data_IF_546662220749
#
_entry.id   IF_546662220749
#
_cell.length_a   1.000
_cell.length_b   1.000
_cell.length_c   1.000
_cell.angle_alpha   90.00
_cell.angle_beta   90.00
_cell.angle_gamma   90.00
#
_symmetry.space_group_name_H-M   'P 1'
#
loop_
_entity.id
_entity.type
_entity.pdbx_description
1 polymer ?
#
# COMPACT_ATOMS: atom_id res chain seq x y z
N UNK A 1 24.62 -38.65 -22.77
CA UNK A 1 23.90 -37.64 -21.95
C UNK A 1 24.59 -36.75 -20.33
N UNK A 2 24.76 -35.38 -20.38
CA UNK A 2 25.38 -35.04 -19.54
C UNK A 2 24.17 -34.45 -18.78
N UNK A 3 24.15 -34.66 -17.76
CA UNK A 3 23.29 -33.97 -16.57
C UNK A 3 24.02 -32.72 -15.85
N UNK A 4 23.70 -31.90 -15.83
CA UNK A 4 24.47 -30.39 -15.26
C UNK A 4 22.75 -30.01 -14.11
N UNK A 5 23.52 -29.09 -13.05
CA UNK A 5 22.47 -28.11 -12.59
C UNK A 5 23.09 -26.76 -13.39
N UNK A 6 21.90 -26.07 -13.41
CA UNK A 6 21.75 -24.68 -13.80
C UNK A 6 22.27 -24.18 -12.78
N UNK A 7 23.19 -23.16 -12.70
CA UNK A 7 23.86 -22.29 -11.32
C UNK A 7 23.26 -21.15 -11.83
N UNK A 8 22.54 -20.00 -11.02
CA UNK A 8 22.57 -18.23 -10.98
C UNK A 8 23.69 -17.82 -10.56
N UNK A 9 24.83 -17.51 -11.23
CA UNK A 9 25.92 -16.14 -10.45
C UNK A 9 24.61 -15.59 -9.66
N UNK A 10 25.78 -14.93 -8.42
CA UNK A 10 24.58 -14.32 -7.70
C UNK A 10 24.93 -12.62 -8.37
N UNK A 11 26.36 -12.65 -8.71
CA UNK A 11 27.15 -11.52 -9.40
C UNK A 11 26.22 -10.92 -10.47
N UNK A 12 25.16 -11.59 -10.88
CA UNK A 12 24.20 -11.09 -12.39
C UNK A 12 22.95 -10.85 -11.82
N UNK A 13 22.66 -10.80 -10.54
CA UNK A 13 21.39 -10.89 -9.85
C UNK A 13 20.49 -9.57 -9.75
N UNK A 14 22.03 -8.84 -9.05
CA UNK A 14 21.57 -7.09 -8.78
C UNK A 14 21.44 -6.53 -10.05
N UNK A 15 22.24 -6.49 -10.75
CA UNK A 15 22.26 -5.61 -11.82
C UNK A 15 21.03 -6.05 -12.95
N UNK A 16 20.05 -7.49 -12.57
CA UNK A 16 19.12 -7.94 -12.77
C UNK A 16 17.83 -7.32 -12.53
N UNK A 17 17.77 -6.92 -11.03
CA UNK A 17 17.18 -7.03 -10.00
C UNK A 17 16.85 -5.05 -11.04
N UNK A 18 17.98 -4.48 -10.36
CA UNK A 18 18.21 -2.97 -10.93
C UNK A 18 17.44 -2.40 -12.63
N UNK A 19 17.55 -3.40 -13.44
CA UNK A 19 17.34 -3.25 -14.47
C UNK A 19 15.77 -3.93 -15.02
N UNK A 20 15.57 -5.01 -14.39
CA UNK A 20 14.57 -5.46 -15.45
C UNK A 20 13.43 -5.75 -14.16
N UNK A 21 13.64 -5.89 -12.86
CA UNK A 21 12.27 -5.97 -12.01
C UNK A 21 11.03 -4.96 -12.05
N UNK A 22 11.86 -3.87 -11.71
CA UNK A 22 11.46 -2.78 -11.33
C UNK A 22 12.03 -1.69 -12.29
N UNK A 23 10.77 -0.97 -13.37
CA UNK A 23 10.44 0.20 -14.29
C UNK A 23 11.09 1.64 -13.59
N UNK A 24 10.26 1.27 -12.19
CA UNK A 24 10.14 2.64 -11.57
C UNK A 24 11.06 2.61 -10.18
N UNK A 25 12.23 3.41 -9.96
CA UNK A 25 13.00 3.60 -8.92
C UNK A 25 12.19 4.09 -7.67
N UNK A 26 10.81 4.56 -7.76
CA UNK A 26 10.29 5.23 -6.24
C UNK A 26 9.74 4.11 -5.48
N UNK A 27 9.29 2.70 -6.37
CA UNK A 27 8.70 1.29 -5.59
C UNK A 27 9.73 0.98 -4.37
N UNK A 28 11.07 1.44 -4.72
CA UNK A 28 11.71 0.78 -3.38
C UNK A 28 11.20 1.40 -1.90
N UNK A 29 10.58 2.76 -1.61
CA UNK A 29 9.75 2.57 -0.76
C UNK A 29 8.51 2.19 -0.17
N UNK A 30 7.67 1.74 -1.27
CA UNK A 30 6.51 1.07 -0.97
C UNK A 30 7.16 -0.23 -0.28
N UNK A 31 7.75 -1.09 -1.00
CA UNK A 31 8.55 -2.86 -0.75
C UNK A 31 9.29 -2.24 0.42
N UNK A 32 9.99 -1.42 0.88
CA UNK A 32 10.73 -1.49 2.27
C UNK A 32 9.78 -1.14 3.31
N UNK A 33 8.58 -0.64 3.77
CA UNK A 33 7.51 0.22 4.06
C UNK A 33 6.73 -1.40 4.05
N UNK A 34 5.94 -2.21 2.99
CA UNK A 34 5.43 -3.45 3.07
C UNK A 34 5.92 -4.48 3.54
N UNK A 35 7.53 -4.27 3.83
CA UNK A 35 8.12 -5.57 4.47
C UNK A 35 8.04 -5.02 6.36
N UNK A 36 8.07 -3.93 6.46
CA UNK A 36 7.91 -3.47 8.01
C UNK A 36 6.51 -3.47 8.31
N UNK A 37 5.37 -3.12 7.65
CA UNK A 37 3.75 -3.49 7.87
C UNK A 37 4.02 -4.99 8.55
N UNK A 38 4.62 -5.86 7.38
CA UNK A 38 4.33 -7.19 7.24
C UNK A 38 5.03 -8.10 8.61
N UNK A 39 6.49 -7.37 9.20
CA UNK A 39 6.57 -7.28 10.13
C UNK A 39 6.24 -7.52 11.15
N UNK A 40 5.27 -5.93 11.68
CA UNK A 40 4.50 -5.40 12.85
C UNK A 40 3.14 -6.14 12.19
N UNK A 41 2.15 -6.68 11.63
CA UNK A 41 1.30 -7.69 11.53
C UNK A 41 2.03 -8.84 11.97
N UNK A 42 2.59 -9.38 11.45
CA UNK A 42 3.13 -10.74 12.22
C UNK A 42 3.52 -10.84 13.49
N UNK A 43 4.27 -9.83 14.10
CA UNK A 43 3.95 -9.72 15.34
C UNK A 43 2.30 -9.64 16.47
N UNK A 44 1.63 -8.80 15.52
CA UNK A 44 0.52 -8.97 16.50
C UNK A 44 -0.36 -10.13 16.14
N UNK A 45 -0.57 -11.16 15.04
CA UNK A 45 -0.87 -12.31 15.19
C UNK A 45 -0.27 -12.91 16.34
N UNK A 46 1.42 -13.28 15.97
CA UNK A 46 1.90 -14.24 17.22
C UNK A 46 1.28 -13.94 18.76
N UNK A 47 1.47 -12.52 18.80
CA UNK A 47 1.08 -12.35 20.22
C UNK A 47 -0.42 -12.71 20.76
N UNK A 48 -1.42 -12.47 19.24
CA UNK A 48 -2.68 -13.13 19.62
C UNK A 48 -2.93 -14.27 19.98
N UNK A 49 -2.51 -15.19 19.45
CA UNK A 49 -2.21 -16.33 19.42
C UNK A 49 -1.13 -16.93 20.75
N UNK A 50 -0.56 -16.16 21.29
CA UNK A 50 0.15 -16.33 22.52
C UNK A 50 1.01 -17.14 22.14
N UNK A 51 1.82 -17.16 20.81
CA UNK A 51 3.21 -17.80 20.46
C UNK A 51 4.44 -16.65 20.66
N UNK A 52 3.93 -15.53 20.60
CA UNK A 52 5.60 -14.26 20.64
C UNK A 52 4.54 -13.79 22.63
N UNK A 53 5.90 -14.06 23.68
CA UNK A 53 5.78 -13.32 24.80
C UNK A 53 5.98 -12.19 25.11
N UNK A 54 5.34 -11.21 24.21
CA UNK A 54 6.35 -9.98 24.49
C UNK A 54 4.25 -9.02 23.96
N UNK A 55 4.74 -7.82 24.69
CA UNK A 55 3.72 -6.95 24.53
C UNK A 55 3.70 -6.21 22.96
N UNK A 56 2.44 -6.17 22.42
CA UNK A 56 2.54 -5.62 20.83
C UNK A 56 2.67 -4.20 21.09
N UNK A 57 1.88 -3.48 21.96
CA UNK A 57 1.99 -2.05 22.28
C UNK A 57 1.10 -1.04 21.31
N UNK A 58 1.94 0.07 20.61
CA UNK A 58 1.43 0.41 19.56
C UNK A 58 2.43 1.16 18.12
N UNK A 59 2.77 -0.18 17.64
CA UNK A 59 3.73 -0.01 16.86
C UNK A 59 3.72 1.26 15.72
N UNK A 60 4.75 1.53 15.37
CA UNK A 60 4.87 2.41 14.03
C UNK A 60 5.95 2.24 13.26
N UNK A 61 5.40 2.49 12.08
CA UNK A 61 6.63 2.39 11.10
C UNK A 61 7.40 3.80 10.97
N UNK A 62 8.77 4.27 11.18
CA UNK A 62 9.09 5.41 11.43
C UNK A 62 9.82 5.36 10.05
N UNK A 63 10.40 6.76 9.31
CA UNK A 63 10.79 7.56 8.20
C UNK A 63 11.44 8.45 8.93
N UNK A 64 13.01 8.27 8.61
CA UNK A 64 14.09 9.53 8.91
C UNK A 64 15.06 9.41 7.70
N UNK A 65 15.02 10.89 7.55
CA UNK A 65 15.92 11.24 6.54
C UNK A 65 17.16 12.07 7.46
N UNK A 66 18.79 11.69 7.55
CA UNK A 66 19.76 12.08 7.67
C UNK A 66 19.92 13.00 6.13
N UNK A 67 20.39 13.91 6.11
CA UNK A 67 21.33 14.70 4.86
C UNK A 67 22.47 14.91 4.99
N UNK A 68 22.98 14.66 6.45
CA UNK A 68 24.56 15.05 6.84
C UNK A 68 25.19 13.85 6.26
N UNK A 69 24.78 12.37 6.55
CA UNK A 69 25.12 11.42 6.31
C UNK A 69 24.37 10.74 4.78
N UNK A 70 23.65 11.65 4.24
CA UNK A 70 23.16 11.11 3.16
C UNK A 70 22.48 9.98 3.36
N UNK A 71 21.52 9.47 4.41
CA UNK A 71 21.06 8.17 4.94
C UNK A 71 19.42 8.33 4.81
N UNK A 72 18.68 7.31 4.28
CA UNK A 72 17.16 7.66 4.55
C UNK A 72 17.44 5.84 5.55
N UNK A 73 16.29 6.02 6.56
CA UNK A 73 16.36 5.56 7.64
C UNK A 73 14.57 4.97 7.70
N UNK A 74 14.11 3.53 7.68
CA UNK A 74 12.93 2.98 7.39
C UNK A 74 13.31 1.83 8.94
N UNK A 75 12.65 2.64 9.79
CA UNK A 75 12.30 1.79 11.25
C UNK A 75 10.74 1.10 11.75
N UNK A 76 11.22 0.12 12.09
CA UNK A 76 9.68 -0.64 12.39
C UNK A 76 10.08 -1.15 13.32
N UNK A 77 8.49 -1.65 14.33
CA UNK A 77 8.72 -2.41 15.90
C UNK A 77 7.80 -3.77 15.62
N UNK A 78 8.04 -4.15 14.44
CA UNK A 78 7.93 -6.21 14.30
C UNK A 78 8.15 -6.81 14.91
N UNK A 79 8.33 -8.14 14.03
CA UNK A 79 8.96 -9.35 15.17
C UNK A 79 10.11 -9.45 15.12
N UNK A 80 11.13 -8.59 14.14
CA UNK A 80 12.65 -8.79 13.80
C UNK A 80 13.10 -9.85 13.55
N UNK A 81 14.05 -9.80 13.71
CA UNK A 81 15.09 -11.14 12.69
C UNK A 81 16.35 -11.47 14.09
N UNK A 82 16.50 -12.72 14.42
CA UNK A 82 17.72 -12.83 14.84
C UNK A 82 18.61 -13.38 13.56
N UNK A 83 20.60 -13.76 13.83
CA UNK A 83 21.31 -13.73 12.81
C UNK A 83 21.14 -14.96 11.91
N UNK A 84 20.37 -16.01 12.05
CA UNK A 84 20.29 -16.91 11.32
C UNK A 84 18.93 -17.02 10.02
N UNK A 85 18.11 -15.83 11.29
CA UNK A 85 17.05 -15.17 10.43
C UNK A 85 17.34 -14.41 9.26
N UNK A 86 18.25 -13.67 9.22
CA UNK A 86 18.89 -12.78 8.58
C UNK A 86 19.49 -13.70 7.35
N UNK A 87 20.64 -14.55 8.05
CA UNK A 87 21.10 -15.41 6.51
C UNK A 87 19.75 -15.95 5.80
N UNK A 88 18.85 -16.61 6.68
CA UNK A 88 18.17 -17.12 5.94
C UNK A 88 16.93 -16.56 5.20
N UNK A 89 16.58 -15.01 5.43
CA UNK A 89 15.57 -14.32 5.09
C UNK A 89 16.35 -13.00 3.83
N UNK A 90 17.54 -12.69 4.19
CA UNK A 90 17.75 -11.96 3.57
C UNK A 90 19.42 -12.36 2.42
N UNK A 91 19.78 -13.08 3.02
CA UNK A 91 20.92 -13.06 1.86
C UNK A 91 20.27 -14.34 1.09
N UNK A 92 19.35 -15.36 1.03
CA UNK A 92 18.89 -16.30 -0.22
C UNK A 92 17.73 -15.44 -1.01
N UNK A 93 18.12 -14.71 -2.00
CA UNK A 93 17.09 -14.05 -3.18
C UNK A 93 16.44 -14.71 -3.65
N UNK A 94 14.79 -14.30 -3.39
CA UNK A 94 13.89 -15.12 -3.97
C UNK A 94 12.98 -16.03 -3.09
N UNK A 95 13.62 -15.75 -1.36
CA UNK A 95 13.09 -16.69 -0.32
C UNK A 95 12.34 -16.13 0.27
N UNK A 96 11.05 -16.29 0.42
CA UNK A 96 9.51 -15.35 1.11
C UNK A 96 9.75 -15.87 2.47
N UNK A 97 10.28 -15.47 3.52
CA UNK A 97 9.75 -14.84 5.23
C UNK A 97 8.41 -14.97 5.44
N UNK A 98 7.55 -14.52 4.47
CA UNK A 98 6.25 -13.78 4.13
C UNK A 98 5.37 -15.04 4.20
N UNK A 99 6.00 -15.59 2.72
CA UNK A 99 5.00 -17.01 2.46
C UNK A 99 5.20 -17.95 3.23
N UNK A 100 6.50 -18.04 3.95
CA UNK A 100 6.33 -19.43 4.83
C UNK A 100 5.83 -19.31 6.43
N UNK A 101 5.51 -18.17 6.39
CA UNK A 101 4.68 -17.45 7.53
C UNK A 101 3.37 -17.73 7.45
N UNK A 102 2.84 -17.63 6.17
CA UNK A 102 1.35 -17.45 5.65
C UNK A 102 0.93 -19.71 5.50
N UNK A 103 1.62 -19.95 5.34
CA UNK A 103 1.84 -21.73 5.30
C UNK A 103 1.64 -22.58 6.23
N UNK A 104 2.73 -21.61 7.16
CA UNK A 104 2.58 -22.24 9.10
C UNK A 104 1.02 -21.53 10.01
N UNK A 105 0.59 -20.09 9.52
CA UNK A 105 -0.25 -19.66 9.70
C UNK A 105 -1.39 -19.25 9.20
N UNK A 106 -2.35 -20.50 8.60
CA UNK A 106 -3.15 -20.00 7.53
C UNK A 106 -4.22 -18.74 8.03
N UNK A 107 -4.60 -18.77 9.61
CA UNK A 107 -5.63 -17.68 9.64
C UNK A 107 -4.89 -16.09 9.55
N UNK A 108 -3.26 -15.60 9.34
CA UNK A 108 -2.30 -14.27 9.18
C UNK A 108 -3.00 -13.77 8.13
N UNK A 109 -3.83 -12.90 8.53
CA UNK A 109 -4.33 -11.80 7.25
C UNK A 109 -3.38 -10.50 7.33
N UNK A 110 -3.89 -9.92 5.82
CA UNK A 110 -3.21 -8.88 5.81
C UNK A 110 -1.56 -8.90 5.41
N UNK A 111 -1.09 -9.51 5.57
CA UNK A 111 0.97 -9.56 4.76
C UNK A 111 0.14 -9.76 3.54
N UNK A 112 1.78 -9.29 3.11
CA UNK A 112 1.50 -8.57 1.05
C UNK A 112 2.80 -9.30 1.07
N UNK A 113 3.93 -9.67 1.31
CA UNK A 113 4.98 -10.40 0.96
C UNK A 113 4.84 -11.84 0.36
N UNK A 114 5.35 -11.60 -1.06
CA UNK A 114 5.42 -13.41 -1.57
C UNK A 114 6.56 -13.70 -2.11
N UNK A 115 7.43 -12.62 -2.69
CA UNK A 115 8.66 -13.34 -3.59
C UNK A 115 9.36 -12.98 -2.76
N UNK A 116 9.86 -12.47 -1.97
CA UNK A 116 10.90 -12.33 -1.48
C UNK A 116 12.07 -11.54 -2.19
N UNK A 117 11.81 -10.50 -2.91
CA UNK A 117 12.46 -9.71 -3.84
C UNK A 117 11.80 -8.43 -2.92
N UNK A 118 11.81 -8.03 -2.47
CA UNK A 118 10.88 -6.56 -2.29
C UNK A 118 12.12 -5.83 -1.48
N UNK A 119 12.95 -6.62 -0.65
CA UNK A 119 14.12 -5.77 0.14
C UNK A 119 15.48 -5.05 -0.88
N UNK A 120 15.43 -5.92 -2.01
CA UNK A 120 16.54 -5.80 -2.80
C UNK A 120 16.07 -4.27 -3.78
N UNK A 121 14.98 -4.10 -3.73
CA UNK A 121 14.91 -2.72 -4.20
C UNK A 121 15.38 -1.47 -3.94
N UNK A 122 15.98 -2.08 -2.29
CA UNK A 122 16.59 -0.67 -1.52
C UNK A 122 18.19 -0.43 -2.37
N UNK A 123 18.71 -1.07 -2.98
CA UNK A 123 19.77 -1.30 -3.76
C UNK A 123 19.54 -0.50 -5.49
N UNK A 124 18.28 -0.17 -5.59
CA UNK A 124 17.94 1.11 -7.17
C UNK A 124 18.60 2.15 -6.50
N UNK A 125 19.02 2.50 -5.39
CA UNK A 125 19.11 3.87 -4.97
C UNK A 125 19.90 3.91 -3.90
N UNK A 126 20.32 2.80 -3.38
CA UNK A 126 21.17 2.96 -2.37
C UNK A 126 22.49 2.22 -2.76
N UNK A 127 23.75 2.45 -2.40
CA UNK A 127 25.15 2.28 -3.10
C UNK A 127 25.63 1.04 -2.04
N UNK A 128 24.90 1.66 -0.42
CA UNK A 128 25.27 0.81 0.51
C UNK A 128 24.24 0.54 1.27
N UNK A 129 23.60 -0.54 2.24
CA UNK A 129 22.47 -0.89 2.40
C UNK A 129 22.86 -1.19 3.94
N UNK A 130 22.55 -0.94 5.35
CA UNK A 130 22.43 -1.70 6.60
C UNK A 130 21.58 -1.89 7.22
N UNK A 131 21.25 -3.19 7.61
CA UNK A 131 19.96 -3.73 8.45
C UNK A 131 20.37 -4.12 9.66
N UNK A 132 19.53 -3.29 11.02
CA UNK A 132 19.74 -3.44 12.29
C UNK A 132 18.81 -3.78 13.01
N UNK A 133 18.37 -5.37 13.75
CA UNK A 133 17.59 -6.04 13.79
C UNK A 133 17.44 -6.72 14.77
N UNK A 134 16.39 -6.49 16.06
CA UNK A 134 16.31 -7.51 17.25
C UNK A 134 15.25 -8.24 16.85
N UNK A 135 15.29 -9.48 17.62
CA UNK A 135 14.06 -10.43 17.05
C UNK A 135 13.67 -10.18 18.42
N UNK A 136 11.77 -10.56 18.25
CA UNK A 136 10.86 -11.12 19.89
C UNK A 136 11.27 -12.13 20.43
N UNK A 137 12.50 -12.86 20.14
CA UNK A 137 13.22 -14.04 20.90
C UNK A 137 14.28 -13.43 21.35
N UNK A 138 14.78 -14.27 22.42
CA UNK A 138 15.79 -13.93 23.30
C UNK A 138 17.27 -14.20 22.61
N UNK A 139 17.22 -13.52 21.65
CA UNK A 139 18.49 -13.20 20.87
C UNK A 139 19.43 -12.19 20.44
N UNK A 140 20.70 -12.02 20.57
CA UNK A 140 21.19 -11.45 20.10
C UNK A 140 20.80 -9.97 19.10
N UNK A 141 20.86 -9.30 19.14
CA UNK A 141 20.87 -8.28 17.83
C UNK A 141 21.80 -8.40 16.99
N UNK A 142 21.46 -8.08 15.76
CA UNK A 142 22.17 -8.55 14.69
C UNK A 142 22.13 -6.90 13.51
N UNK A 143 23.41 -6.66 13.00
CA UNK A 143 24.21 -5.58 12.22
C UNK A 143 24.79 -6.20 10.76
N UNK A 144 23.58 -6.36 9.93
CA UNK A 144 23.97 -7.11 8.58
C UNK A 144 24.27 -5.85 7.43
N UNK A 145 25.54 -5.63 6.66
CA UNK A 145 25.80 -4.88 5.75
C UNK A 145 25.98 -5.56 4.31
N UNK A 146 25.64 -4.84 3.13
CA UNK A 146 26.16 -4.90 1.97
C UNK A 146 26.47 -3.14 1.56
N UNK A 147 26.70 -3.87 0.27
CA UNK A 147 27.36 -2.59 -0.71
C UNK A 147 27.10 -2.85 -2.27
N UNK A 148 26.14 -4.00 -2.09
CA UNK A 148 25.17 -4.37 -3.87
C UNK A 148 26.11 -5.27 -4.56
N UNK A 149 27.36 -5.75 -3.90
CA UNK A 149 28.23 -6.81 -4.33
C UNK A 149 27.60 -8.25 -3.79
N UNK A 150 27.92 -9.52 -4.03
CA UNK A 150 27.82 -10.85 -3.88
C UNK A 150 28.23 -10.83 -2.14
N UNK A 151 29.18 -9.81 -1.72
CA UNK A 151 29.57 -9.79 -0.30
C UNK A 151 28.63 -9.39 0.55
N UNK A 152 28.67 -9.63 1.61
CA UNK A 152 28.04 -9.31 2.84
C UNK A 152 29.21 -9.20 4.08
N UNK A 153 28.50 -8.41 5.29
CA UNK A 153 28.87 -8.92 6.63
C UNK A 153 27.64 -8.93 7.80
N UNK A 154 28.04 -9.60 8.94
CA UNK A 154 26.88 -10.03 9.23
C UNK A 154 27.50 -10.10 11.28
N UNK A 155 27.68 -9.24 11.86
CA UNK A 155 27.92 -8.89 13.33
C UNK A 155 26.57 -8.97 14.09
N UNK A 156 27.29 -8.96 15.43
CA UNK A 156 26.83 -8.40 16.74
C UNK A 156 26.23 -7.00 16.53
N UNK A 157 24.75 -6.29 16.83
CA UNK A 157 24.62 -4.78 17.02
C UNK A 157 24.31 -4.91 18.60
N UNK A 158 24.52 -3.84 18.84
CA UNK A 158 24.16 -2.98 20.33
C UNK A 158 22.34 -2.37 20.33
N UNK A 159 21.43 -3.64 19.69
CA UNK A 159 20.74 -2.67 19.72
C UNK A 159 19.54 -3.58 20.72
N UNK A 160 18.42 -2.59 21.75
CA UNK A 160 17.93 -3.15 22.87
C UNK A 160 16.25 -3.42 22.45
N UNK A 161 15.67 -2.63 21.91
CA UNK A 161 14.23 -2.36 21.36
C UNK A 161 14.20 -3.37 20.46
N UNK A 162 12.78 -4.10 20.01
CA UNK A 162 12.27 -5.41 19.49
C UNK A 162 12.50 -4.75 18.21
N UNK A 163 12.24 -4.99 16.49
CA UNK A 163 12.22 -4.37 15.04
C UNK A 163 13.60 -3.96 14.66
N UNK A 164 13.15 -3.61 12.94
CA UNK A 164 14.30 -3.73 12.41
C UNK A 164 14.67 -1.98 11.99
N UNK A 165 15.84 -1.63 11.98
CA UNK A 165 15.85 -0.77 10.76
C UNK A 165 17.16 -0.90 9.67
N UNK A 166 16.35 -0.43 8.47
CA UNK A 166 16.75 -0.35 7.12
C UNK A 166 17.60 1.07 7.31
N UNK A 167 18.68 0.97 7.12
CA UNK A 167 19.41 2.72 6.52
C UNK A 167 20.15 2.12 5.01
N UNK A 168 19.58 2.94 4.26
CA UNK A 168 19.88 3.11 3.08
C UNK A 168 20.84 4.38 2.70
N UNK A 169 22.14 4.68 1.99
CA UNK A 169 23.05 5.35 2.11
C UNK A 169 23.08 5.89 0.31
N UNK A 170 22.15 7.26 0.34
CA UNK A 170 21.92 7.35 -1.04
C UNK A 170 22.67 7.95 -1.95
N UNK A 171 22.43 6.66 -2.70
CA UNK A 171 23.71 7.06 -3.82
C UNK A 171 23.69 8.27 -4.47
N UNK A 172 24.27 8.67 -5.56
CA UNK A 172 24.60 10.34 -6.00
C UNK A 172 23.60 10.60 -6.77
N UNK A 173 23.30 9.76 -7.89
CA UNK A 173 22.47 10.04 -8.63
C UNK A 173 20.67 9.62 -8.35
N UNK A 174 20.72 9.24 -7.00
CA UNK A 174 19.40 9.14 -6.44
C UNK A 174 18.89 10.22 -4.83
N UNK A 175 20.00 11.29 -5.24
CA UNK A 175 19.45 12.69 -4.10
C UNK A 175 18.38 13.30 -4.12
N UNK A 176 17.59 12.83 -4.57
CA UNK A 176 16.13 13.39 -4.51
C UNK A 176 15.32 12.51 -3.19
N UNK A 177 15.63 11.36 -3.19
CA UNK A 177 15.09 10.66 -2.05
C UNK A 177 15.72 11.13 -0.57
N UNK A 178 16.86 12.14 -0.93
CA UNK A 178 17.12 12.53 0.60
C UNK A 178 16.23 14.52 0.90
N UNK A 179 15.28 14.56 -0.18
CA UNK A 179 14.48 15.41 -0.28
C UNK A 179 13.07 15.46 0.30
N UNK A 180 12.90 16.09 1.78
CA UNK A 180 11.57 15.77 2.34
C UNK A 180 10.54 15.29 1.89
N UNK A 181 10.26 16.59 0.63
CA UNK A 181 8.89 16.59 0.04
C UNK A 181 8.63 15.45 -0.98
N UNK A 182 10.12 15.00 -1.28
CA UNK A 182 9.97 13.71 -2.49
C UNK A 182 9.69 12.62 -1.24
N UNK A 183 10.21 12.46 -0.56
CA UNK A 183 9.72 11.30 0.25
C UNK A 183 8.32 11.01 0.87
N UNK A 184 8.02 12.47 0.81
CA UNK A 184 6.30 12.64 2.10
C UNK A 184 5.45 12.72 0.48
N UNK A 185 5.71 13.21 -0.70
CA UNK A 185 4.89 12.39 -2.10
C UNK A 185 4.89 11.49 -2.25
N UNK A 186 6.06 10.00 -1.80
CA UNK A 186 5.69 8.78 -2.53
C UNK A 186 5.31 7.94 -1.55
N UNK A 187 5.30 8.63 0.01
CA UNK A 187 4.34 7.98 1.52
C UNK A 187 3.01 8.15 1.00
N UNK A 188 2.30 9.36 0.33
CA UNK A 188 1.29 9.77 0.42
C UNK A 188 0.59 8.89 -1.07
N UNK A 189 2.04 8.57 -2.45
CA UNK A 189 1.63 7.90 -3.49
C UNK A 189 1.35 6.70 -2.92
N UNK A 190 1.84 5.99 -2.35
CA UNK A 190 2.06 4.54 -2.08
C UNK A 190 1.34 3.76 -0.86
N UNK A 191 1.75 4.34 0.31
CA UNK A 191 1.18 4.31 1.66
C UNK A 191 0.22 4.67 2.35
N UNK A 192 -0.15 5.56 1.63
CA UNK A 192 -2.22 6.03 2.02
C UNK A 192 -2.43 5.95 2.63
N UNK A 193 -3.08 4.24 2.76
CA UNK A 193 -3.81 3.47 3.05
C UNK A 193 -3.66 2.35 4.42
N UNK A 194 -2.24 1.93 4.50
CA UNK A 194 -1.07 0.85 5.10
C UNK A 194 -1.81 0.96 6.57
N UNK A 195 -2.19 -0.82 6.62
CA UNK A 195 -2.51 -0.78 8.21
C UNK A 195 -1.99 -0.52 9.37
N UNK A 196 -0.58 0.05 9.23
CA UNK A 196 0.34 0.30 10.59
C UNK A 196 0.57 2.06 10.16
N UNK A 197 0.62 2.74 11.42
CA UNK A 197 0.75 3.81 11.48
C UNK A 197 2.06 4.55 10.72
N UNK A 198 1.87 5.55 9.80
CA UNK A 198 3.67 5.52 9.24
C UNK A 198 3.87 7.14 9.47
N UNK A 199 5.48 7.00 10.43
CA UNK A 199 5.73 8.34 10.93
C UNK A 199 6.50 9.20 9.64
N UNK A 200 6.14 10.17 9.73
CA UNK A 200 7.51 10.96 8.86
C UNK A 200 7.27 12.65 9.56
N UNK A 201 8.29 12.68 10.50
CA UNK A 201 8.30 14.33 11.02
C UNK A 201 7.30 14.64 11.75
N UNK A 202 7.46 15.43 12.29
CA UNK A 202 6.56 16.03 13.76
C UNK A 202 5.96 17.18 12.89
N UNK A 203 4.47 17.34 13.94
CA UNK A 203 3.49 18.48 13.57
C UNK A 203 3.28 19.05 14.77
N UNK A 204 2.37 20.04 14.56
CA UNK A 204 2.79 21.07 15.70
C UNK A 204 0.87 21.20 16.15
N UNK A 205 0.58 20.57 17.03
CA UNK A 205 -1.15 20.80 17.24
C UNK A 205 -1.29 21.63 18.18
N UNK A 206 -2.56 22.17 18.16
CA UNK A 206 -2.87 23.54 19.13
C UNK A 206 -3.96 22.41 19.97
N UNK A 207 -3.48 22.54 20.94
CA UNK A 207 -4.44 22.07 22.31
C UNK A 207 -5.82 22.93 22.63
N UNK A 208 -6.92 22.29 22.39
CA UNK A 208 -7.88 22.99 22.52
C UNK A 208 -8.08 23.33 23.90
N UNK A 209 -8.13 25.12 23.94
CA UNK A 209 -8.59 25.49 25.25
C UNK A 209 -9.67 25.09 26.52
N UNK A 210 -9.56 24.62 27.85
CA UNK A 210 -10.45 24.45 28.61
C UNK A 210 -11.40 25.18 28.57
N UNK A 211 -12.74 24.65 28.96
CA UNK A 211 -14.20 25.58 29.11
C UNK A 211 -13.70 26.69 29.37
N UNK A 212 -13.10 26.24 31.16
CA UNK A 212 -12.70 27.34 32.17
C UNK A 212 -11.64 28.58 31.85
N UNK A 213 -11.04 28.51 30.70
CA UNK A 213 -10.08 29.34 30.11
C UNK A 213 -10.38 30.81 30.50
N UNK A 214 -9.24 31.42 30.90
CA UNK A 214 -9.33 32.92 30.54
C UNK A 214 -9.51 33.66 29.27
N UNK A 215 -10.41 35.08 29.07
CA UNK A 215 -10.59 35.47 27.71
C UNK A 215 -9.23 35.31 27.19
N UNK A 216 -7.90 35.41 27.91
CA UNK A 216 -6.54 35.84 26.87
C UNK A 216 -5.96 34.91 26.75
N UNK A 217 -6.72 33.87 27.69
CA UNK A 217 -5.38 31.92 27.62
C UNK A 217 -4.98 32.04 25.98
N UNK A 218 -3.84 32.26 25.63
CA UNK A 218 -3.58 31.22 24.48
C UNK A 218 -3.55 29.89 24.56
N UNK A 219 -3.71 29.27 23.22
CA UNK A 219 -3.56 27.83 22.98
C UNK A 219 -2.54 27.06 23.14
N UNK A 220 -2.07 26.11 24.17
CA UNK A 220 -0.70 25.51 24.01
C UNK A 220 -0.45 24.77 22.46
N UNK A 221 0.53 24.87 21.86
CA UNK A 221 1.07 24.11 20.82
C UNK A 221 2.18 23.00 21.18
N UNK A 222 1.72 22.17 21.17
CA UNK A 222 2.40 20.96 21.48
C UNK A 222 2.95 19.80 20.23
N UNK A 223 4.08 19.60 19.79
CA UNK A 223 4.39 18.89 18.70
C UNK A 223 4.29 17.14 19.05
N UNK A 224 3.58 16.51 17.80
CA UNK A 224 3.27 15.34 17.88
C UNK A 224 3.96 14.54 16.82
N UNK A 225 3.90 13.41 16.80
CA UNK A 225 4.05 12.16 15.57
C UNK A 225 3.37 12.54 14.11
N UNK A 226 4.11 13.12 12.94
CA UNK A 226 3.36 13.44 11.93
C UNK A 226 3.08 12.35 11.67
N UNK A 227 1.82 12.03 11.65
CA UNK A 227 0.90 10.19 11.00
C UNK A 227 0.55 10.28 9.71
N UNK A 228 1.34 10.14 8.90
CA UNK A 228 0.70 10.23 6.93
C UNK A 228 -0.29 9.85 6.26
N UNK A 229 -0.49 8.62 7.15
CA UNK A 229 -1.29 7.69 6.77
C UNK A 229 -2.55 7.52 7.52
N UNK A 230 -3.87 6.98 7.17
CA UNK A 230 -5.03 6.60 7.27
C UNK A 230 -4.67 4.68 7.49
N UNK A 231 -5.35 4.19 8.82
CA UNK A 231 -5.09 2.80 8.96
C UNK A 231 -6.35 2.36 8.59
N UNK A 232 -7.14 3.07 8.80
CA UNK A 232 -8.59 2.77 8.82
C UNK A 232 -9.42 3.34 7.83
N UNK A 233 -9.17 3.39 6.56
CA UNK A 233 -10.01 4.08 5.27
C UNK A 233 -11.53 3.03 5.24
N UNK A 234 -12.38 4.14 4.87
CA UNK A 234 -13.75 3.45 4.96
C UNK A 234 -14.12 2.22 4.19
N UNK A 235 -13.83 1.87 3.15
CA UNK A 235 -14.07 0.60 2.16
C UNK A 235 -13.52 -0.99 3.40
N UNK A 236 -12.82 -0.48 4.46
CA UNK A 236 -11.79 -1.63 5.09
C UNK A 236 -13.50 -1.83 6.70
N UNK A 237 -14.77 -1.12 6.65
CA UNK A 237 -15.70 -1.23 7.09
C UNK A 237 -16.81 -1.28 6.51
N UNK A 238 -17.96 -1.96 7.52
CA UNK A 238 -19.01 -2.35 6.41
C UNK A 238 -20.06 -1.57 6.65
N UNK A 239 -20.86 -1.45 5.22
CA UNK A 239 -21.19 -0.54 5.11
C UNK A 239 -22.60 -0.27 6.03
N UNK A 240 -22.71 -0.75 6.76
CA UNK A 240 -23.91 -0.42 7.93
C UNK A 240 -23.22 0.51 8.98
N UNK A 241 -21.68 0.80 9.01
CA UNK A 241 -21.27 1.64 9.99
C UNK A 241 -20.81 3.08 9.37
N UNK A 242 -21.05 3.07 8.06
CA UNK A 242 -21.18 4.55 7.34
C UNK A 242 -21.98 5.06 7.20
N UNK A 243 -21.90 6.16 7.20
CA UNK A 243 -23.46 7.38 6.65
C UNK A 243 -22.84 7.92 5.24
N UNK A 244 -23.50 8.83 4.51
CA UNK A 244 -23.17 9.67 3.46
C UNK A 244 -22.34 10.19 3.78
N UNK A 245 -22.03 11.10 4.70
CA UNK A 245 -21.40 11.85 4.93
C UNK A 245 -20.01 11.47 4.85
N UNK A 246 -19.73 10.78 5.86
CA UNK A 246 -18.67 9.22 5.63
C UNK A 246 -18.02 8.83 4.17
N UNK A 247 -18.78 8.63 3.11
CA UNK A 247 -18.68 8.43 1.84
C UNK A 247 -18.14 9.38 1.45
N UNK A 248 -18.95 10.54 1.59
CA UNK A 248 -18.02 11.61 0.93
C UNK A 248 -16.97 12.70 1.24
N UNK A 249 -16.31 11.96 2.94
CA UNK A 249 -15.68 12.38 3.40
C UNK A 249 -14.24 11.65 3.05
N UNK A 250 -14.34 10.06 2.33
CA UNK A 250 -13.66 9.53 1.90
C UNK A 250 -13.21 10.38 0.24
N UNK A 251 -14.48 10.09 -0.01
CA UNK A 251 -14.07 10.95 -1.62
C UNK A 251 -13.45 12.24 -2.15
N UNK A 252 -13.74 13.08 -0.97
CA UNK A 252 -13.10 14.22 -0.81
C UNK A 252 -11.67 13.86 -0.41
N UNK A 253 -11.14 12.56 0.65
CA UNK A 253 -9.97 12.31 1.04
C UNK A 253 -8.70 12.24 -0.23
N UNK A 254 -10.15 10.86 -0.88
CA UNK A 254 -9.08 10.39 -2.83
C UNK A 254 -8.89 11.32 -3.31
N UNK A 255 -9.98 12.51 -3.55
CA UNK A 255 -9.35 12.94 -4.93
C UNK A 255 -9.92 14.70 -4.05
N UNK A 256 -8.66 15.38 -3.73
CA UNK A 256 -9.08 16.51 -2.63
C UNK A 256 -8.93 17.88 -3.39
N UNK A 257 -8.99 17.53 -5.00
CA UNK A 257 -8.89 18.77 -5.79
C UNK A 257 -9.97 18.36 -7.10
N UNK A 258 -11.39 18.09 -6.72
CA UNK A 258 -12.57 17.67 -6.77
C UNK A 258 -13.66 18.57 -6.15
N UNK A 259 -14.03 19.27 -6.50
CA UNK A 259 -15.12 20.38 -5.58
C UNK A 259 -16.63 19.39 -6.37
N UNK A 260 -16.71 19.05 -7.46
CA UNK A 260 -17.70 18.29 -7.31
C UNK A 260 -18.30 17.15 -6.43
N UNK A 261 -19.23 17.25 -5.94
CA UNK A 261 -19.63 15.68 -5.22
C UNK A 261 -20.13 14.53 -6.09
N UNK A 262 -19.74 13.09 -6.31
CA UNK A 262 -20.26 11.99 -6.82
C UNK A 262 -21.89 11.83 -6.80
N UNK A 263 -22.29 11.27 -8.27
CA UNK A 263 -23.82 11.11 -8.01
C UNK A 263 -24.28 10.30 -6.91
N UNK A 264 -23.54 9.23 -6.86
CA UNK A 264 -23.69 7.87 -5.88
C UNK A 264 -22.71 7.39 -5.95
N UNK A 265 -22.76 6.04 -4.65
CA UNK A 265 -21.65 5.35 -4.87
C UNK A 265 -22.00 4.03 -4.55
N UNK A 266 -20.99 3.08 -4.62
CA UNK A 266 -21.39 1.72 -4.79
C UNK A 266 -20.30 1.08 -3.69
N UNK A 267 -20.55 0.44 -2.44
CA UNK A 267 -19.46 -0.13 -1.58
C UNK A 267 -19.84 -1.73 -1.88
N UNK A 268 -18.59 -2.05 -2.44
CA UNK A 268 -18.27 -3.27 -2.33
C UNK A 268 -17.64 -3.86 -1.16
N UNK A 269 -18.53 -5.34 -0.77
CA UNK A 269 -17.99 -5.81 0.17
C UNK A 269 -18.20 -7.42 -0.39
N UNK A 270 -17.38 -8.39 -0.13
CA UNK A 270 -17.65 -9.83 -0.88
C UNK A 270 -16.50 -10.59 0.15
N UNK A 271 -16.53 -11.40 0.65
CA UNK A 271 -16.11 -12.67 0.74
C UNK A 271 -16.01 -13.79 0.35
N UNK A 272 -17.07 -14.79 -0.12
CA UNK A 272 -16.80 -15.78 -0.78
C UNK A 272 -17.92 -15.28 -2.19
N UNK A 273 -17.30 -15.95 -3.26
CA UNK A 273 -16.29 -16.58 -3.80
C UNK A 273 -14.67 -16.15 -4.04
N UNK A 274 -14.89 -15.15 -3.70
CA UNK A 274 -13.03 -14.06 -3.59
C UNK A 274 -13.68 -13.05 -2.68
N UNK A 275 -12.23 -12.24 -1.79
CA UNK A 275 -12.41 -11.63 -1.13
C UNK A 275 -12.46 -10.18 -2.09
N UNK A 276 -12.97 -9.31 -1.64
CA UNK A 276 -13.17 -7.95 -3.00
C UNK A 276 -14.00 -6.68 -1.83
N UNK A 277 -12.95 -6.08 -1.12
CA UNK A 277 -13.31 -4.75 -0.80
C UNK A 277 -13.50 -3.34 -1.62
N UNK A 278 -13.99 -2.39 -0.89
CA UNK A 278 -13.86 -1.24 -1.92
C UNK A 278 -14.74 -0.24 -2.06
N UNK A 279 -14.99 0.83 -2.56
CA UNK A 279 -16.35 1.65 -2.51
C UNK A 279 -15.65 2.55 -4.25
N UNK A 280 -16.81 2.44 -4.76
CA UNK A 280 -16.85 2.77 -5.97
C UNK A 280 -17.90 4.23 -6.04
N UNK A 281 -17.43 5.53 -6.84
CA UNK A 281 -18.15 6.60 -6.62
C UNK A 281 -18.30 6.53 -8.33
N UNK A 282 -19.56 7.21 -8.55
CA UNK A 282 -19.98 7.52 -9.98
C UNK A 282 -20.24 8.77 -9.89
N UNK A 283 -18.87 9.83 -10.74
CA UNK A 283 -18.45 10.94 -11.16
C UNK A 283 -19.46 11.72 -11.44
N UNK A 284 -20.75 13.19 -10.76
CA UNK A 284 -20.63 14.40 -11.53
C UNK A 284 -19.17 15.28 -12.95
N UNK A 285 -20.11 14.41 -13.96
CA UNK A 285 -19.26 14.75 -15.02
C UNK A 285 -19.04 16.71 -15.51
N UNK A 286 -18.47 17.05 -15.11
CA UNK A 286 -18.10 18.81 -15.51
C UNK A 286 -17.84 18.76 -16.89
N UNK A 287 -17.94 20.23 -17.29
CA UNK A 287 -17.59 20.46 -18.42
C UNK A 287 -16.13 19.85 -19.17
N UNK A 288 -15.32 19.66 -17.96
CA UNK A 288 -14.00 19.57 -18.16
C UNK A 288 -13.11 18.06 -17.91
N UNK A 289 -13.35 16.93 -18.28
CA UNK A 289 -12.87 16.00 -18.42
C UNK A 289 -11.94 15.55 -18.56
N UNK A 290 -11.36 15.68 -17.35
CA UNK A 290 -9.92 15.02 -17.46
C UNK A 290 -9.60 13.61 -17.09
N UNK A 291 -10.02 13.14 -17.96
CA UNK A 291 -9.99 11.98 -17.66
C UNK A 291 -8.86 10.66 -17.77
N UNK A 292 -7.63 11.76 -17.61
CA UNK A 292 -6.33 10.82 -17.25
C UNK A 292 -6.25 10.87 -15.91
N UNK A 293 -6.64 11.54 -15.02
CA UNK A 293 -6.18 12.09 -13.45
C UNK A 293 -6.57 11.54 -12.16
N UNK A 294 -7.59 10.59 -12.56
CA UNK A 294 -8.43 10.02 -11.39
C UNK A 294 -9.20 9.23 -11.63
N UNK A 295 -8.64 7.61 -12.14
CA UNK A 295 -8.94 6.07 -12.19
C UNK A 295 -9.06 5.75 -10.31
N UNK A 296 -9.44 4.72 -11.15
CA UNK A 296 -9.80 3.27 -10.11
C UNK A 296 -8.55 3.38 -9.61
N UNK A 297 -8.22 3.23 -7.97
CA UNK A 297 -7.40 2.74 -7.65
C UNK A 297 -7.31 1.49 -7.44
N UNK A 298 -6.28 0.11 -7.34
CA UNK A 298 -6.36 -1.29 -6.81
C UNK A 298 -5.46 -1.50 -5.71
N UNK A 299 -5.71 -1.74 -4.92
CA UNK A 299 -5.30 -2.27 -3.34
C UNK A 299 -5.29 -3.29 -3.13
N UNK A 300 -4.29 -4.13 -2.59
CA UNK A 300 -3.83 -5.13 -2.47
C UNK A 300 -3.18 -5.15 -0.58
N UNK A 301 -4.49 -5.60 0.65
CA UNK A 301 -4.57 -5.35 1.97
C UNK A 301 -3.71 -4.65 1.85
N UNK A 302 -4.51 -3.48 1.43
CA UNK A 302 -4.69 -1.82 1.89
C UNK A 302 -2.82 -1.19 1.06
N UNK A 303 -2.10 -1.97 0.57
CA UNK A 303 -1.19 -1.44 -0.08
C UNK A 303 -1.41 -1.19 -1.74
N UNK A 304 -1.45 -0.06 -2.16
CA UNK A 304 -1.45 0.29 -3.56
C UNK A 304 -0.54 -0.46 -4.61
N UNK A 305 -1.27 -0.87 -5.08
CA UNK A 305 -0.90 -1.56 -6.68
C UNK A 305 -0.73 -0.84 -7.72
N UNK A 306 -1.62 -0.50 -8.14
CA UNK A 306 -1.59 0.36 -9.66
C UNK A 306 -3.53 1.07 -9.35
N UNK A 307 -3.50 1.90 -10.32
CA UNK A 307 -4.37 2.92 -10.64
C UNK A 307 -4.85 2.74 -12.21
N UNK A 308 -4.64 1.66 -13.13
CA UNK A 308 -4.16 1.18 -13.95
C UNK A 308 -5.33 -0.18 -14.10
N UNK A 309 -6.58 0.08 -14.08
CA UNK A 309 -7.34 -1.59 -13.82
C UNK A 309 -7.77 -2.05 -14.98
N UNK A 310 -7.31 -2.23 -16.03
CA UNK A 310 -7.41 -2.57 -17.04
C UNK A 310 -7.84 -4.32 -17.15
N UNK A 311 -9.14 -4.38 -17.68
CA UNK A 311 -9.31 -6.17 -17.17
C UNK A 311 -10.06 -6.23 -15.79
N UNK A 312 -9.78 -5.58 -15.08
CA UNK A 312 -10.84 -5.62 -14.04
C UNK A 312 -11.89 -4.86 -13.83
N UNK A 313 -12.03 -3.52 -14.04
CA UNK A 313 -12.92 -2.76 -14.42
C UNK A 313 -13.54 -2.72 -15.96
N UNK A 314 -14.50 -3.20 -16.30
CA UNK A 314 -14.78 -3.23 -17.79
C UNK A 314 -15.39 -1.29 -18.29
N UNK A 315 -14.54 -1.27 -19.79
CA UNK A 315 -14.30 0.15 -20.46
C UNK A 315 -15.21 0.26 -20.28
N UNK A 316 -16.44 0.51 -20.59
CA UNK A 316 -17.51 1.11 -20.34
C UNK A 316 -18.09 1.58 -18.55
N UNK A 317 -17.21 1.32 -17.83
CA UNK A 317 -17.15 1.66 -16.58
C UNK A 317 -15.96 2.39 -16.09
N UNK A 318 -14.87 2.54 -17.15
CA UNK A 318 -13.53 3.02 -17.04
C UNK A 318 -14.05 4.96 -16.39
N UNK A 319 -14.71 5.10 -15.97
CA UNK A 319 -15.24 7.16 -15.68
C UNK A 319 -15.44 6.87 -14.20
N UNK A 320 -15.30 5.41 -13.69
CA UNK A 320 -15.94 5.27 -12.15
C UNK A 320 -14.22 5.94 -11.71
N UNK A 321 -14.87 6.27 -9.90
CA UNK A 321 -13.44 6.73 -9.39
C UNK A 321 -13.91 6.02 -8.08
N UNK A 322 -12.61 5.91 -7.46
CA UNK A 322 -12.66 4.78 -5.67
C UNK A 322 -11.36 4.11 -5.99
N UNK A 323 -11.79 2.80 -5.12
CA UNK A 323 -10.87 1.74 -4.80
C UNK A 323 -11.67 1.14 -4.74
N UNK A 324 -10.98 -0.38 -5.46
CA UNK A 324 -10.78 -1.64 -5.31
C UNK A 324 -9.52 -2.09 -4.42
N UNK A 325 -9.95 -3.19 -3.36
CA UNK A 325 -9.02 -3.66 -2.58
C UNK A 325 -9.11 -5.08 -2.69
N UNK A 326 -8.26 -6.27 -3.11
CA UNK A 326 -8.32 -7.36 -3.02
C UNK A 326 -7.39 -8.44 -3.19
N UNK A 327 -7.51 -9.58 -2.55
CA UNK A 327 -6.31 -9.78 -2.21
C UNK A 327 -5.91 -11.50 -3.35
N UNK A 328 -7.32 -11.49 -4.17
CA UNK A 328 -7.11 -13.00 -4.71
C UNK A 328 -6.92 -12.02 -6.23
N UNK A 329 -6.77 -10.81 -6.27
CA UNK A 329 -6.19 -10.41 -7.82
C UNK A 329 -4.37 -10.63 -8.10
N UNK A 330 -4.44 -11.82 -8.81
CA UNK A 330 -2.51 -12.01 -9.19
C UNK A 330 -2.18 -11.00 -9.98
N UNK A 331 -1.01 -10.43 -8.89
CA UNK A 331 -0.01 -9.75 -9.13
C UNK A 331 1.53 -10.36 -9.83
N UNK A 332 2.06 -9.59 -10.75
CA UNK A 332 3.56 -9.86 -11.32
C UNK A 332 4.28 -9.46 -9.98
N UNK A 333 5.35 -10.28 -9.62
CA UNK A 333 6.68 -9.73 -8.89
C UNK A 333 6.77 -8.42 -8.89
N UNK A 334 6.44 -7.48 -9.59
CA UNK A 334 6.63 -5.78 -9.37
C UNK A 334 5.39 -5.46 -9.13
N UNK A 335 4.52 -5.60 -8.93
CA UNK A 335 2.64 -5.43 -8.26
C UNK A 335 2.57 -4.59 -9.55
N UNK A 336 3.11 -4.31 -10.91
CA UNK A 336 2.65 -3.40 -12.06
C UNK A 336 2.00 -3.81 -13.00
N UNK A 337 1.73 -4.90 -12.71
CA UNK A 337 0.56 -5.71 -14.19
C UNK A 337 -0.30 -6.43 -13.58
N UNK A 338 -1.39 -6.58 -14.17
CA UNK A 338 -2.31 -7.23 -13.36
C UNK A 338 -2.18 -8.81 -14.18
N UNK A 339 -2.12 -9.84 -14.06
CA UNK A 339 -2.20 -11.22 -14.87
C UNK A 339 -3.94 -11.80 -15.50
N UNK A 340 -4.15 -11.61 -16.58
CA UNK A 340 -5.13 -11.89 -17.12
C UNK A 340 -6.03 -13.50 -16.40
N UNK A 341 -6.73 -13.61 -15.47
CA UNK A 341 -6.84 -14.61 -14.73
C UNK A 341 -8.64 -14.67 -14.61
N UNK A 342 -8.89 -16.15 -14.28
CA UNK A 342 -9.89 -16.58 -13.90
C UNK A 342 -11.03 -15.66 -13.09
N UNK A 343 -9.80 -15.22 -11.72
CA UNK A 343 -10.78 -14.88 -10.66
C UNK A 343 -11.09 -12.90 -11.43
N UNK A 344 -10.12 -12.85 -11.88
CA UNK A 344 -10.14 -10.99 -12.12
C UNK A 344 -11.69 -10.93 -13.21
N UNK A 345 -11.68 -11.87 -13.95
CA UNK A 345 -13.36 -12.15 -15.11
C UNK A 345 -14.20 -11.94 -13.91
N UNK A 346 -14.29 -13.01 -12.93
CA UNK A 346 -15.43 -13.24 -12.04
C UNK A 346 -15.64 -11.88 -11.30
N UNK A 347 -14.62 -11.27 -10.81
CA UNK A 347 -14.84 -9.86 -9.87
C UNK A 347 -15.59 -9.03 -11.17
N UNK A 348 -14.67 -8.44 -12.36
CA UNK A 348 -15.38 -7.96 -13.17
C UNK A 348 -16.62 -7.81 -13.38
N UNK A 349 -16.86 -8.99 -13.36
CA UNK A 349 -18.70 -9.80 -13.64
C UNK A 349 -19.28 -9.19 -12.38
N UNK A 350 -18.74 -9.58 -11.14
CA UNK A 350 -19.29 -9.19 -10.32
C UNK A 350 -19.84 -7.34 -9.81
N UNK A 351 -18.40 -7.04 -10.36
CA UNK A 351 -18.58 -5.01 -10.43
C UNK A 351 -20.04 -5.03 -10.52
N UNK A 352 -19.64 -5.49 -12.51
CA UNK A 352 -20.24 -4.92 -13.23
C UNK A 352 -21.85 -5.33 -12.66
N UNK A 353 -22.21 -6.22 -12.22
CA UNK A 353 -23.68 -6.45 -11.70
C UNK A 353 -24.03 -5.72 -10.78
N UNK A 354 -23.09 -5.38 -9.79
CA UNK A 354 -23.37 -4.24 -8.52
C UNK A 354 -23.94 -3.14 -8.82
N UNK A 355 -23.08 -2.50 -10.10
CA UNK A 355 -23.10 -0.94 -10.46
C UNK A 355 -24.75 -1.06 -11.49
N UNK A 356 -24.85 -2.23 -12.41
CA UNK A 356 -26.50 -2.17 -12.64
C UNK A 356 -27.12 -2.19 -12.03
N UNK A 357 -27.29 -3.00 -10.73
CA UNK A 357 -27.94 -3.34 -8.95
C UNK A 357 -28.34 -1.71 -8.73
N UNK A 358 -27.12 -1.13 -8.84
CA UNK A 358 -27.74 0.35 -7.91
C UNK A 358 -28.45 0.91 -9.04
N UNK A 359 -27.94 1.29 -10.34
CA UNK A 359 -28.58 1.74 -11.01
C UNK A 359 -29.71 1.51 -11.38
N UNK A 360 -30.69 0.42 -11.54
CA UNK A 360 -31.85 -0.05 -11.33
C UNK A 360 -32.84 -0.08 -9.73
N UNK A 361 -31.72 0.50 -8.56
CA UNK A 361 -32.22 0.52 -7.20
C UNK A 361 -32.98 2.36 -7.70
N UNK A 362 -32.05 3.24 -7.99
CA UNK A 362 -31.97 4.37 -8.01
C UNK A 362 -33.43 4.64 -9.12
N UNK A 363 -33.64 4.21 -10.33
CA UNK A 363 -34.67 4.52 -11.03
C UNK A 363 -35.82 4.22 -10.50
N UNK A 364 -35.94 3.04 -10.04
CA UNK A 364 -37.29 1.93 -8.73
C UNK A 364 -37.47 3.50 -7.48
N UNK A 365 -36.55 3.94 -6.82
CA UNK A 365 -36.54 4.58 -5.77
C UNK A 365 -36.93 6.03 -5.65
N UNK A 366 -36.40 6.65 -6.71
CA UNK A 366 -36.59 8.26 -6.80
C UNK A 366 -36.24 8.53 -8.71
N UNK A 367 -37.60 7.90 -9.42
CA UNK A 367 -37.61 8.19 -10.83
C UNK A 367 -37.39 9.80 -11.24
N UNK A 368 -37.50 10.88 -10.25
CA UNK A 368 -37.33 12.27 -10.58
C UNK A 368 -36.45 12.67 -10.46
N UNK A 369 -35.68 11.79 -9.48
CA UNK A 369 -33.83 12.24 -8.96
C UNK A 369 -32.91 11.78 -10.17
N UNK A 370 -33.33 10.42 -10.35
CA UNK A 370 -32.79 9.62 -11.27
C UNK A 370 -32.49 10.22 -12.83
N UNK A 371 -33.83 10.74 -13.49
CA UNK A 371 -33.92 11.45 -14.58
C UNK A 371 -32.86 12.89 -14.67
N UNK A 372 -33.05 13.75 -13.51
CA UNK A 372 -32.22 14.66 -13.93
C UNK A 372 -30.69 14.48 -13.48
N UNK A 373 -30.52 13.65 -12.79
CA UNK A 373 -28.94 13.16 -13.42
C UNK A 373 -28.70 11.82 -14.50
N UNK A 374 -29.62 11.74 -15.04
CA UNK A 374 -29.68 10.87 -16.26
C UNK A 374 -28.36 11.62 -17.42
N UNK A 375 -28.41 12.74 -17.32
CA UNK A 375 -27.52 13.39 -18.22
C UNK A 375 -26.08 13.20 -18.10
N UNK A 376 -25.72 13.41 -16.91
CA UNK A 376 -24.15 12.74 -16.41
C UNK A 376 -24.15 11.38 -16.11
N UNK A 377 -25.12 10.49 -15.92
CA UNK A 377 -24.83 8.81 -15.97
C UNK A 377 -24.48 8.70 -17.29
N UNK A 378 -25.50 9.35 -18.53
CA UNK A 378 -25.23 8.67 -19.31
C UNK A 378 -24.29 8.94 -20.45
N UNK A 379 -23.36 9.96 -20.02
CA UNK A 379 -22.48 10.20 -20.20
C UNK A 379 -20.90 9.35 -20.00
N UNK A 380 -21.25 8.40 -18.76
CA UNK A 380 -20.17 7.83 -18.30
C UNK A 380 -20.38 6.67 -19.19
N UNK A 381 -21.85 6.43 -19.38
CA UNK A 381 -22.20 4.68 -19.98
C UNK A 381 -22.08 4.60 -21.84
N UNK A 382 -21.92 5.83 -22.19
CA UNK A 382 -22.49 6.31 -23.67
C UNK A 382 -21.00 6.44 -24.67
N UNK A 383 -19.81 7.31 -23.95
CA UNK A 383 -19.11 7.31 -24.57
C UNK A 383 -18.31 5.77 -24.97
N UNK A 384 -18.74 4.66 -24.58
CA UNK A 384 -18.06 3.07 -24.68
C UNK A 384 -18.70 2.67 -25.69
N UNK A 385 -20.20 2.80 -25.92
CA UNK A 385 -20.98 1.95 -26.79
C UNK A 385 -20.80 2.47 -28.21
N UNK A 386 -20.71 3.52 -28.41
CA UNK A 386 -20.46 4.40 -29.79
C UNK A 386 -18.86 3.89 -30.23
N UNK A 387 -17.94 4.15 -29.29
CA UNK A 387 -16.75 3.32 -29.62
C UNK A 387 -16.44 1.84 -30.19
N UNK A 388 -17.51 1.00 -30.07
CA UNK A 388 -17.65 -0.62 -30.29
C UNK A 388 -18.81 -0.74 -31.67
N UNK A 389 -19.55 0.31 -31.61
CA UNK A 389 -19.93 0.45 -32.91
C UNK A 389 -19.37 1.17 -33.87
N UNK A 390 -18.39 2.00 -34.14
CA UNK A 390 -17.18 2.63 -35.23
C UNK A 390 -16.24 1.59 -35.58
N UNK A 391 -15.96 -0.12 -34.26
CA UNK A 391 -15.32 -0.86 -34.82
C UNK A 391 -15.94 -2.14 -35.31
N UNK A 392 -16.98 -2.08 -35.56
CA UNK A 392 -18.31 -3.26 -36.66
C UNK A 392 -18.43 -2.74 -37.90
N UNK A 393 -17.63 -1.29 -38.59
CA UNK A 393 -17.94 -1.09 -39.86
C UNK A 393 -16.60 -1.23 -40.52
#
# INVERSE_FOLDING_TARGET
MSKGNINVSVENIFPLIKKFLYSDHEIFLRELISNASDATLKLKHLTNIGEAKVEYGNPKIEVKINKEDKTLHIIDQGIGMTADEVEKYINQVAFSGAEEFINQHKDADGIIGHFGLGFYSAFMVADKVELITKSYKDEPAAHWTCDGSPEFTLEKADKTDRGTEIILHIAEDSKEFLEEWKINELLHKYNKFMPIPIKFGTKKETLPLPEDAAEDAKPEEIEVDNIINNTQPAWTKSPSELTDEDYLAFYRELYPMQFEEPLFHIHLNVDYPFNLTGILFFPKLGNNINLDKDRIQLYQNQVFVTDEVNGIVPDFLMLLRGVIDSPDIPLNVSRSYLQADGAVKKISAHITKKVADKMSSLITQNREDYEKKWNDIKAVSYTHLRAHETLRY
#
